data_IF_837461177517
#
_entry.id   IF_837461177517
#
_cell.length_a   1.000
_cell.length_b   1.000
_cell.length_c   1.000
_cell.angle_alpha   90.00
_cell.angle_beta   90.00
_cell.angle_gamma   90.00
#
_symmetry.space_group_name_H-M   'P 1'
#
loop_
_entity.id
_entity.type
_entity.pdbx_description
1 polymer ?
#
# COMPACT_ATOMS: atom_id res chain seq x y z
N UNK A 1 -36.45 -6.34 -3.05
CA UNK A 1 -35.38 -6.70 -1.59
C UNK A 1 -35.90 -6.66 -0.31
N UNK A 2 -35.80 -7.93 0.54
CA UNK A 2 -36.32 -8.37 1.39
C UNK A 2 -35.00 -7.50 2.43
N UNK A 3 -35.85 -6.88 3.38
CA UNK A 3 -35.09 -6.23 4.41
C UNK A 3 -33.90 -6.85 5.28
N UNK A 4 -34.12 -8.49 5.26
CA UNK A 4 -33.17 -9.41 5.54
C UNK A 4 -31.62 -9.46 4.75
N UNK A 5 -31.91 -9.05 3.34
CA UNK A 5 -30.94 -9.30 1.98
C UNK A 5 -30.30 -7.70 2.58
N UNK A 6 -31.20 -6.64 2.67
CA UNK A 6 -30.11 -5.82 2.89
C UNK A 6 -29.25 -5.63 4.46
N UNK A 7 -29.86 -6.06 5.29
CA UNK A 7 -28.99 -6.11 6.26
C UNK A 7 -27.95 -6.95 6.55
N UNK A 8 -27.69 -8.11 6.03
CA UNK A 8 -26.94 -9.05 5.40
C UNK A 8 -25.74 -8.32 4.95
N UNK A 9 -26.08 -7.22 3.51
CA UNK A 9 -25.55 -6.34 2.42
C UNK A 9 -24.42 -5.24 3.63
N UNK A 10 -25.24 -4.54 4.53
CA UNK A 10 -24.19 -3.62 5.57
C UNK A 10 -23.77 -4.40 6.19
N UNK A 11 -23.98 -5.88 6.47
CA UNK A 11 -22.87 -6.17 7.87
C UNK A 11 -21.68 -6.46 6.66
N UNK A 12 -21.99 -7.78 5.75
CA UNK A 12 -20.79 -7.72 4.94
C UNK A 12 -19.96 -6.43 4.40
N UNK A 13 -21.01 -5.34 4.17
CA UNK A 13 -19.50 -4.09 4.02
C UNK A 13 -18.72 -3.75 5.10
N UNK A 14 -19.47 -3.22 5.87
CA UNK A 14 -18.86 -3.13 7.15
C UNK A 14 -17.64 -3.74 7.74
N UNK A 15 -17.57 -5.11 7.95
CA UNK A 15 -16.89 -6.17 8.00
C UNK A 15 -15.67 -6.05 6.92
N UNK A 16 -16.15 -5.50 5.50
CA UNK A 16 -14.66 -5.41 4.59
C UNK A 16 -14.28 -4.24 4.82
N UNK A 17 -15.01 -2.71 5.45
CA UNK A 17 -14.63 -1.53 5.58
C UNK A 17 -13.37 -1.78 6.87
N UNK A 18 -13.80 -2.82 8.00
CA UNK A 18 -12.83 -2.63 9.22
C UNK A 18 -11.88 -3.59 8.82
N UNK A 19 -11.94 -4.61 8.32
CA UNK A 19 -10.67 -5.81 7.88
C UNK A 19 -9.60 -4.68 7.06
N UNK A 20 -10.66 -3.90 5.66
CA UNK A 20 -9.52 -3.41 4.92
C UNK A 20 -8.74 -2.01 5.59
N UNK A 21 -9.58 -1.46 6.47
CA UNK A 21 -8.59 -0.54 7.35
C UNK A 21 -7.53 -1.13 8.33
N UNK A 22 -7.19 -2.20 8.64
CA UNK A 22 -7.05 -2.52 10.02
C UNK A 22 -5.75 -3.09 8.81
N UNK A 23 -5.82 -3.60 7.92
CA UNK A 23 -4.79 -4.44 6.65
C UNK A 23 -4.15 -3.27 5.93
N UNK A 24 -5.10 -2.50 6.01
CA UNK A 24 -4.26 -1.06 5.27
C UNK A 24 -3.30 -0.06 6.12
N UNK A 25 -3.48 0.06 7.24
CA UNK A 25 -2.62 0.23 7.86
C UNK A 25 -1.63 0.10 8.41
N UNK A 26 -1.32 -1.88 8.74
CA UNK A 26 -0.55 -2.43 8.77
C UNK A 26 0.87 -2.47 7.98
N UNK A 27 -0.03 -2.48 6.52
CA UNK A 27 0.64 -2.85 5.36
C UNK A 27 1.70 -1.52 5.41
N UNK A 28 1.02 -0.23 6.18
CA UNK A 28 1.97 1.19 5.53
C UNK A 28 3.17 1.33 6.74
N UNK A 29 2.57 0.75 8.10
CA UNK A 29 3.42 0.73 8.69
C UNK A 29 3.99 -0.14 8.86
N UNK A 30 4.26 -1.29 7.84
CA UNK A 30 5.48 -2.19 7.63
C UNK A 30 6.13 -1.40 6.57
N UNK A 31 5.51 -0.60 5.68
CA UNK A 31 6.02 -0.31 4.71
C UNK A 31 6.92 0.85 5.12
N UNK A 32 6.54 2.16 5.71
CA UNK A 32 7.45 3.08 6.40
C UNK A 32 8.48 2.95 7.53
N UNK A 33 7.82 1.82 8.42
CA UNK A 33 9.78 1.12 8.75
C UNK A 33 10.53 0.66 7.67
N UNK A 34 10.05 -0.09 6.94
CA UNK A 34 11.26 -0.16 5.63
C UNK A 34 11.98 0.44 5.01
N UNK A 35 11.41 1.74 5.08
CA UNK A 35 11.87 3.06 4.31
C UNK A 35 12.79 3.73 5.25
N UNK A 36 12.12 4.10 6.54
CA UNK A 36 12.96 4.72 8.18
C UNK A 36 14.41 3.60 7.89
N UNK A 37 14.42 2.10 8.38
CA UNK A 37 15.46 1.52 8.64
C UNK A 37 16.26 1.90 7.33
N UNK A 38 15.83 1.81 5.69
CA UNK A 38 17.02 1.40 5.14
C UNK A 38 17.61 3.34 4.08
N UNK A 39 16.63 3.90 4.45
CA UNK A 39 16.86 5.37 4.20
C UNK A 39 17.69 6.66 5.04
N UNK A 40 17.34 6.04 6.27
CA UNK A 40 17.57 7.18 7.40
C UNK A 40 18.43 6.31 8.45
N UNK A 41 18.16 5.05 9.12
CA UNK A 41 19.09 4.48 10.48
C UNK A 41 20.16 4.25 9.26
N UNK A 42 20.19 3.36 8.18
CA UNK A 42 21.14 2.69 7.58
C UNK A 42 22.37 3.36 7.05
N UNK A 43 22.14 4.78 6.27
CA UNK A 43 23.32 5.92 5.88
C UNK A 43 24.13 6.08 6.61
N UNK A 44 23.27 6.18 8.01
CA UNK A 44 24.30 6.86 9.30
C UNK A 44 25.59 6.13 9.48
N UNK A 45 25.83 5.14 9.37
CA UNK A 45 26.91 4.45 9.49
C UNK A 45 27.94 4.14 8.08
N UNK A 46 27.45 4.34 6.92
CA UNK A 46 27.99 3.97 5.99
C UNK A 46 29.00 5.05 5.08
N UNK A 47 30.29 4.86 4.97
CA UNK A 47 31.00 5.25 3.89
C UNK A 47 30.66 5.97 2.36
N UNK A 48 31.44 6.71 2.36
CA UNK A 48 30.74 7.68 1.17
C UNK A 48 30.65 7.03 -0.17
N UNK A 49 31.28 5.88 -0.35
CA UNK A 49 31.73 4.68 -1.77
C UNK A 49 30.15 4.07 -1.32
N UNK A 50 29.91 3.59 -0.03
CA UNK A 50 28.84 2.50 0.13
C UNK A 50 27.24 3.42 -0.19
N UNK A 51 27.44 4.73 0.75
CA UNK A 51 26.24 5.68 0.51
C UNK A 51 25.78 5.79 -1.33
N UNK A 52 26.60 5.58 -2.01
CA UNK A 52 26.59 6.52 -3.23
C UNK A 52 26.17 4.85 -3.92
N UNK A 53 26.47 3.55 -3.70
CA UNK A 53 25.79 2.04 -4.10
C UNK A 53 24.77 2.38 -3.54
N UNK A 54 24.43 2.82 -2.49
CA UNK A 54 23.01 2.30 -1.94
C UNK A 54 21.87 3.00 -2.77
N UNK A 55 22.12 4.44 -2.99
CA UNK A 55 21.13 5.83 -3.57
C UNK A 55 21.16 5.37 -4.62
N UNK A 56 21.95 4.71 -5.97
CA UNK A 56 22.05 4.62 -7.01
C UNK A 56 21.19 2.95 -7.67
N UNK A 57 22.45 2.00 -6.42
CA UNK A 57 21.63 0.53 -5.94
C UNK A 57 20.28 0.23 -6.28
N UNK A 58 19.60 0.86 -5.41
CA UNK A 58 18.70 0.38 -4.50
C UNK A 58 17.59 0.68 -5.50
N UNK A 59 17.13 1.59 -6.34
CA UNK A 59 16.28 1.87 -6.84
C UNK A 59 16.59 1.16 -8.24
N UNK A 60 17.63 1.15 -9.01
CA UNK A 60 18.00 -0.05 -10.01
C UNK A 60 17.28 -1.41 -9.67
N UNK A 61 17.74 -1.89 -8.25
CA UNK A 61 17.26 -2.87 -8.10
C UNK A 61 15.89 -3.02 -8.20
N UNK A 62 15.31 -2.26 -7.53
CA UNK A 62 13.59 -1.94 -7.26
C UNK A 62 13.02 -2.02 -8.46
N UNK A 63 13.56 -0.92 -9.67
CA UNK A 63 13.31 -1.25 -11.36
C UNK A 63 13.23 -2.80 -11.66
N UNK A 64 14.41 -3.55 -11.34
CA UNK A 64 14.29 -4.82 -12.03
C UNK A 64 13.62 -5.50 -11.36
N UNK A 65 13.20 -5.75 -9.77
CA UNK A 65 12.09 -6.29 -9.10
C UNK A 65 10.77 -5.86 -9.36
N UNK A 66 10.53 -4.63 -9.84
CA UNK A 66 8.84 -4.75 -10.46
C UNK A 66 9.10 -5.43 -11.89
N UNK A 67 9.74 -4.92 -12.85
CA UNK A 67 10.24 -5.66 -13.60
C UNK A 67 9.92 -6.79 -13.71
N UNK A 68 10.61 -7.95 -12.85
CA UNK A 68 10.34 -9.32 -12.84
C UNK A 68 8.93 -9.49 -12.20
N UNK A 69 8.54 -8.78 -11.11
CA UNK A 69 7.33 -9.22 -10.57
C UNK A 69 6.08 -8.92 -11.91
N UNK A 70 6.06 -8.35 -12.78
CA UNK A 70 5.07 -7.43 -13.42
C UNK A 70 5.16 -8.72 -14.54
N UNK A 71 6.70 -8.98 -14.93
CA UNK A 71 6.54 -10.54 -15.82
C UNK A 71 5.32 -11.62 -15.23
N UNK A 72 5.55 -11.81 -14.03
CA UNK A 72 5.02 -12.83 -13.43
C UNK A 72 3.97 -12.69 -13.06
N UNK A 73 3.35 -11.78 -13.17
CA UNK A 73 1.80 -11.31 -12.05
C UNK A 73 1.38 -10.33 -12.81
N UNK A 74 0.09 -10.16 -12.24
CA UNK A 74 -0.69 -8.91 -12.81
C UNK A 74 -0.13 -7.65 -12.60
N UNK A 75 -0.78 -6.90 -13.09
CA UNK A 75 -0.04 -5.17 -14.02
C UNK A 75 -0.12 -4.41 -12.77
N UNK A 76 -1.49 -4.61 -11.76
CA UNK A 76 -1.65 -3.77 -10.82
C UNK A 76 -2.71 -2.69 -11.48
N UNK A 77 -2.57 -1.50 -10.89
CA UNK A 77 -3.85 -0.41 -11.38
C UNK A 77 -2.33 0.26 -12.30
N UNK A 78 -2.87 0.67 -13.83
CA UNK A 78 -2.30 1.86 -14.21
C UNK A 78 -2.49 3.21 -15.09
N UNK A 79 -1.70 3.81 -14.19
CA UNK A 79 -1.61 5.40 -14.11
C UNK A 79 -2.84 5.89 -15.24
N UNK A 80 -2.52 5.37 -16.43
CA UNK A 80 -3.22 5.62 -17.80
C UNK A 80 -4.76 5.40 -18.29
N UNK A 81 -5.12 4.05 -17.58
CA UNK A 81 -6.30 4.12 -17.07
C UNK A 81 -7.25 4.68 -15.96
N UNK A 82 -6.70 5.58 -14.95
CA UNK A 82 -7.28 6.14 -14.36
C UNK A 82 -7.57 5.00 -12.73
N UNK A 83 -8.00 5.49 -11.38
CA UNK A 83 -7.81 4.66 -10.79
C UNK A 83 -9.02 3.12 -10.83
N UNK A 84 -9.32 2.50 -11.64
CA UNK A 84 -10.24 1.36 -11.86
C UNK A 84 -10.02 0.85 -10.88
N UNK A 85 -11.19 0.82 -10.34
CA UNK A 85 -11.25 -0.11 -8.32
C UNK A 85 -11.23 -1.40 -8.89
N UNK A 86 -10.28 -2.04 -9.83
CA UNK A 86 -10.91 -3.53 -10.08
C UNK A 86 -10.76 -4.81 -9.27
N UNK A 87 -11.62 -5.47 -9.37
CA UNK A 87 -11.09 -6.57 -8.37
C UNK A 87 -9.73 -7.31 -8.03
N UNK A 88 -8.93 -7.29 -7.04
CA UNK A 88 -8.07 -7.72 -6.95
C UNK A 88 -7.80 -9.24 -6.54
N UNK A 89 -7.36 -10.22 -7.11
CA UNK A 89 -7.56 -11.66 -6.63
C UNK A 89 -6.27 -12.43 -6.05
N UNK A 90 -6.54 -12.78 -4.72
CA UNK A 90 -5.00 -14.00 -3.66
C UNK A 90 -4.44 -14.13 -4.83
N UNK A 91 -4.10 -14.64 -6.38
CA UNK A 91 -3.27 -14.85 -7.39
C UNK A 91 -2.71 -13.39 -7.75
N UNK A 92 -3.14 -12.61 -7.67
CA UNK A 92 -2.28 -11.23 -8.27
C UNK A 92 -2.19 -10.71 -6.98
N UNK A 93 -2.83 -10.51 -6.12
CA UNK A 93 -1.94 -9.78 -5.04
C UNK A 93 -0.69 -9.46 -4.30
N UNK A 94 -0.03 -10.89 -4.61
CA UNK A 94 1.33 -10.63 -4.12
C UNK A 94 2.11 -10.19 -5.28
N UNK A 95 1.97 -10.50 -6.50
CA UNK A 95 2.96 -9.04 -7.33
C UNK A 95 2.27 -8.12 -7.32
N UNK A 96 1.40 -7.78 -7.38
CA UNK A 96 0.62 -5.69 -6.98
C UNK A 96 1.92 -5.74 -5.37
N UNK A 97 1.68 -5.67 -4.43
CA UNK A 97 1.85 -5.07 -3.26
C UNK A 97 3.58 -5.70 -3.32
N UNK A 98 3.84 -6.56 -4.23
CA UNK A 98 5.56 -6.64 -4.17
C UNK A 98 5.85 -5.46 -4.98
N UNK A 99 5.58 -5.32 -5.84
CA UNK A 99 5.88 -4.17 -7.07
C UNK A 99 6.11 -2.59 -6.31
N UNK A 100 4.92 -2.69 -5.47
CA UNK A 100 4.39 -1.33 -5.15
C UNK A 100 5.38 -1.49 -3.68
N UNK A 101 5.67 -2.27 -2.97
CA UNK A 101 6.78 -2.25 -2.01
C UNK A 101 8.23 -1.93 -2.62
N UNK A 102 8.46 -2.95 -3.98
CA UNK A 102 9.86 -2.14 -4.23
C UNK A 102 9.94 -1.29 -4.35
N UNK A 103 8.65 -0.44 -5.13
CA UNK A 103 9.13 1.10 -5.81
C UNK A 103 8.93 2.03 -4.17
N UNK A 104 8.26 1.52 -3.62
CA UNK A 104 8.09 2.57 -2.47
C UNK A 104 9.72 2.49 -1.51
N UNK A 105 9.80 1.30 -0.91
CA UNK A 105 11.34 1.15 -0.50
C UNK A 105 12.48 1.52 -1.39
N UNK A 106 12.20 1.23 -2.29
CA UNK A 106 13.64 1.36 -3.82
C UNK A 106 13.79 2.94 -4.11
N UNK A 107 12.91 3.43 -2.76
CA UNK A 107 12.75 5.35 -2.74
C UNK A 107 12.48 5.83 -3.98
N UNK A 108 11.63 4.99 -5.41
CA UNK A 108 11.04 5.78 -6.16
C UNK A 108 9.51 6.28 -5.83
N UNK A 109 9.60 7.95 -6.18
CA UNK A 109 8.77 8.80 -5.51
C UNK A 109 6.79 7.70 -6.53
N UNK A 110 6.54 7.01 -5.67
CA UNK A 110 5.14 6.63 -5.45
C UNK A 110 4.02 6.75 -3.91
N UNK A 111 3.13 7.35 -4.18
CA UNK A 111 2.35 7.50 -3.10
C UNK A 111 1.87 6.36 -2.46
N UNK A 112 1.56 6.05 -0.95
CA UNK A 112 1.38 4.72 -0.39
C UNK A 112 -0.24 4.37 -0.62
N UNK A 113 -0.53 5.56 -1.43
CA UNK A 113 -2.25 5.54 -1.78
C UNK A 113 -2.83 4.04 -2.61
N UNK A 114 -2.02 3.70 -3.23
CA UNK A 114 -1.54 2.33 -4.29
C UNK A 114 -1.76 1.14 -3.43
N UNK A 115 -0.77 1.01 -2.27
CA UNK A 115 -0.54 -0.16 -1.53
C UNK A 115 -1.79 -0.44 -0.81
N UNK A 116 -2.98 0.86 -0.64
CA UNK A 116 -3.48 0.92 0.46
C UNK A 116 -5.02 0.65 -0.65
N UNK A 117 -4.90 1.04 -1.66
CA UNK A 117 -6.39 0.83 -2.61
C UNK A 117 -6.39 -0.54 -3.22
N UNK A 118 -4.77 -1.02 -3.42
CA UNK A 118 -4.80 -2.51 -3.88
C UNK A 118 -5.28 -3.87 -2.94
N UNK A 119 -4.87 -3.02 -1.57
CA UNK A 119 -4.60 -4.17 -0.60
C UNK A 119 -6.39 -3.75 -0.20
N UNK A 120 -7.07 -3.13 0.10
CA UNK A 120 -8.30 -3.12 0.31
C UNK A 120 -9.47 -3.63 -0.76
N UNK A 121 -9.26 -3.23 -2.33
CA UNK A 121 -9.44 -4.19 -3.25
C UNK A 121 -9.46 -5.61 -2.92
N UNK A 122 -8.09 -6.45 -2.65
CA UNK A 122 -7.71 -7.00 -2.27
C UNK A 122 -8.99 -8.22 -1.55
N UNK A 123 -9.18 -7.29 -0.20
CA UNK A 123 -9.72 -7.83 1.04
C UNK A 123 -11.55 -7.60 0.53
N UNK A 124 -11.81 -6.72 0.19
CA UNK A 124 -12.77 -6.56 -0.41
C UNK A 124 -13.56 -7.82 -1.58
N UNK A 125 -12.89 -8.16 -2.42
CA UNK A 125 -13.08 -9.04 -3.73
C UNK A 125 -12.74 -10.58 -3.32
N UNK A 126 -12.03 -10.52 -2.06
CA UNK A 126 -11.90 -12.00 -1.15
C UNK A 126 -13.24 -12.41 -0.23
N UNK A 127 -13.36 -11.09 0.61
CA UNK A 127 -14.51 -11.57 1.24
C UNK A 127 -16.18 -11.57 0.80
N UNK A 128 -16.07 -10.61 -0.22
CA UNK A 128 -17.43 -11.33 -1.03
C UNK A 128 -17.31 -12.26 -1.97
N UNK A 129 -16.40 -12.55 -2.08
CA UNK A 129 -16.25 -13.77 -3.01
C UNK A 129 -16.69 -14.60 -2.57
N UNK A 130 -15.95 -15.11 -1.04
CA UNK A 130 -16.81 -16.02 -0.01
C UNK A 130 -17.93 -16.04 0.41
N UNK A 131 -18.37 -15.02 0.60
CA UNK A 131 -19.78 -14.34 1.42
C UNK A 131 -20.75 -14.62 0.53
N UNK A 132 -20.92 -14.22 -0.58
CA UNK A 132 -21.91 -14.01 -1.84
C UNK A 132 -22.95 -12.53 -1.50
N UNK A 133 -22.48 -12.07 -0.64
CA UNK A 133 -23.74 -10.86 0.19
C UNK A 133 -23.24 -9.72 -0.72
N UNK A 134 -22.15 -9.82 -1.53
CA UNK A 134 -21.99 -8.28 -2.53
C UNK A 134 -21.04 -8.85 -3.64
N UNK A 135 -21.23 -8.57 -4.59
CA UNK A 135 -20.44 -7.93 -6.02
C UNK A 135 -19.05 -8.05 -5.83
N UNK A 136 -17.77 -8.91 -6.11
CA UNK A 136 -16.66 -8.36 -6.11
C UNK A 136 -16.30 -7.21 -6.08
N UNK A 137 -16.78 -6.22 -7.29
CA UNK A 137 -16.59 -4.98 -8.29
C UNK A 137 -16.74 -4.27 -6.49
N UNK A 138 -18.07 -4.01 -5.63
CA UNK A 138 -18.91 -3.84 -4.91
C UNK A 138 -17.64 -4.03 -4.07
N UNK A 139 -17.38 -4.72 -3.52
CA UNK A 139 -16.72 -5.22 -2.37
C UNK A 139 -15.31 -4.46 -2.32
N UNK A 140 -14.32 -4.95 -3.55
CA UNK A 140 -13.45 -4.37 -3.98
C UNK A 140 -13.44 -2.72 -3.76
N UNK A 141 -14.20 -2.44 -4.41
CA UNK A 141 -15.18 -0.94 -3.99
C UNK A 141 -14.65 -0.22 -2.83
N UNK A 142 -15.66 -0.98 -2.02
CA UNK A 142 -15.59 -0.74 0.00
C UNK A 142 -14.51 -0.83 0.36
N UNK A 143 -13.77 -2.00 0.03
CA UNK A 143 -12.57 -2.33 0.71
C UNK A 143 -11.42 -1.12 0.15
N UNK A 144 -11.47 -0.75 -1.12
CA UNK A 144 -10.28 0.25 -1.23
C UNK A 144 -10.84 1.21 -0.43
N UNK A 145 -12.05 2.10 -0.63
CA UNK A 145 -11.76 3.04 -0.02
C UNK A 145 -11.37 3.05 1.58
N UNK A 146 -11.99 2.29 2.06
CA UNK A 146 -11.98 1.73 3.55
C UNK A 146 -10.38 1.57 3.75
N UNK A 147 -9.99 0.96 2.98
CA UNK A 147 -8.17 1.11 3.14
C UNK A 147 -7.31 2.44 2.88
N UNK A 148 -8.21 2.98 2.36
CA UNK A 148 -7.22 4.61 2.14
C UNK A 148 -7.53 5.39 3.45
N UNK A 149 -8.74 5.31 3.75
CA UNK A 149 -9.09 6.05 5.42
C UNK A 149 -7.80 5.44 6.48
N UNK A 150 -6.70 4.61 6.18
CA UNK A 150 -5.85 4.40 7.08
C UNK A 150 -4.94 5.59 6.99
N UNK A 151 -4.51 6.27 5.91
CA UNK A 151 -3.79 7.64 5.66
C UNK A 151 -4.45 8.63 6.57
N UNK A 152 -5.67 8.77 7.04
CA UNK A 152 -6.06 9.63 7.81
C UNK A 152 -6.12 9.24 9.62
N UNK A 153 -6.17 8.06 9.94
CA UNK A 153 -6.19 6.74 11.03
C UNK A 153 -4.39 7.19 11.52
N UNK A 154 -4.04 7.12 10.64
CA UNK A 154 -2.23 6.41 10.86
C UNK A 154 -1.11 7.94 11.15
N UNK A 155 -1.46 8.91 10.62
CA UNK A 155 -0.25 10.41 10.30
C UNK A 155 -0.58 10.10 11.76
N UNK A 156 -0.99 10.18 12.81
CA UNK A 156 -0.66 10.53 14.20
C UNK A 156 0.65 9.69 14.53
N UNK A 157 0.75 8.96 13.77
CA UNK A 157 2.32 8.30 14.18
C UNK A 157 2.73 9.01 13.06
N UNK A 158 3.05 9.33 12.03
CA UNK A 158 3.44 10.27 10.91
C UNK A 158 4.07 11.75 12.09
N UNK A 159 3.25 12.27 12.54
CA UNK A 159 3.35 13.18 13.57
C UNK A 159 4.35 12.87 14.62
N UNK A 160 5.44 11.92 14.23
CA UNK A 160 6.36 11.22 14.70
C UNK A 160 7.72 11.60 13.77
N UNK A 161 7.40 11.98 12.84
CA UNK A 161 8.14 12.36 12.05
C UNK A 161 8.82 13.57 12.58
N UNK A 162 8.77 13.97 14.17
CA UNK A 162 9.77 14.99 14.53
C UNK A 162 10.87 15.06 13.62
N UNK A 163 11.27 15.88 12.86
CA UNK A 163 12.28 16.19 12.52
C UNK A 163 13.16 16.24 13.59
N UNK A 164 14.59 15.42 13.92
CA UNK A 164 14.96 15.55 14.79
C UNK A 164 15.39 16.76 14.96
N UNK A 165 15.60 16.88 16.18
CA UNK A 165 15.90 17.94 16.54
C UNK A 165 17.40 18.77 16.60
N UNK A 166 17.76 18.84 15.38
CA UNK A 166 19.37 19.22 14.68
C UNK A 166 19.39 19.65 13.57
N UNK A 167 18.22 19.19 12.65
CA UNK A 167 18.36 20.36 11.62
C UNK A 167 17.46 21.89 11.80
N UNK A 168 18.66 22.74 12.01
CA UNK A 168 18.48 24.37 11.82
C UNK A 168 18.31 24.51 9.94
N UNK A 169 17.95 24.67 9.75
CA UNK A 169 17.88 25.28 8.07
C UNK A 169 18.43 26.40 8.37
N UNK A 170 20.21 26.81 8.96
CA UNK A 170 20.32 27.91 8.82
C UNK A 170 20.38 28.51 7.42
N UNK A 171 19.93 30.11 7.15
CA UNK A 171 19.74 30.29 6.32
C UNK A 171 21.28 31.26 5.68
N UNK A 172 21.33 30.46 3.92
CA UNK A 172 22.35 31.13 3.68
C UNK A 172 22.38 32.70 3.81
#
# INVERSE_FOLDING_TARGET
>A
MTTSGRNRQVGFGALIAVVSLVLGYLVLSVLELAIEWLWFTTPDGLPDPALWALVLGLPTLAGVAVAWLRSHGADGHSPLYGIALNPVTAADYPSIIGAIAATLVGGLVLGPEVALVSTGAFVGTEISRRSGALTTHRGATVGAFAAVLALFVGPSVAGTFSVAPGYSFAPV
#
